data_IF_877161467028
#
_entry.id   IF_877161467028
#
_cell.length_a   1.000
_cell.length_b   1.000
_cell.length_c   1.000
_cell.angle_alpha   90.00
_cell.angle_beta   90.00
_cell.angle_gamma   90.00
#
_symmetry.space_group_name_H-M   'P 1'
#
loop_
_entity.id
_entity.type
_entity.pdbx_description
1 polymer ?
#
# COMPACT_ATOMS: atom_id res chain seq x y z
N UNK A 1 22.01 6.73 -14.53
CA UNK A 1 20.77 7.45 -14.75
C UNK A 1 20.87 7.81 -13.25
N UNK A 2 20.16 9.62 -13.42
CA UNK A 2 20.09 10.00 -12.45
C UNK A 2 18.54 10.45 -12.12
N UNK A 3 18.37 10.64 -11.44
CA UNK A 3 16.99 10.64 -10.98
C UNK A 3 16.57 11.87 -11.81
N UNK A 4 16.88 12.81 -12.07
CA UNK A 4 16.51 14.14 -13.11
C UNK A 4 16.06 13.12 -14.49
N UNK A 5 16.74 12.01 -14.80
CA UNK A 5 16.41 11.57 -16.13
C UNK A 5 15.11 10.60 -16.20
N UNK A 6 14.11 10.80 -14.97
CA UNK A 6 13.22 9.80 -14.72
C UNK A 6 12.08 10.84 -14.59
N UNK A 7 11.16 10.83 -15.85
CA UNK A 7 10.10 11.66 -15.44
C UNK A 7 8.50 10.80 -14.86
N UNK A 8 8.43 11.11 -13.59
CA UNK A 8 7.56 10.64 -12.74
C UNK A 8 6.25 11.40 -13.20
N UNK A 9 6.33 11.78 -13.95
CA UNK A 9 4.99 13.04 -14.15
C UNK A 9 4.00 11.86 -15.03
N UNK A 10 4.82 10.96 -15.59
CA UNK A 10 4.51 9.87 -16.82
C UNK A 10 4.53 8.37 -16.18
N UNK A 11 4.36 8.36 -14.73
CA UNK A 11 3.85 7.38 -13.88
C UNK A 11 2.90 7.35 -13.70
N UNK A 12 2.44 5.80 -13.47
CA UNK A 12 0.89 5.71 -13.04
C UNK A 12 1.05 6.27 -11.21
N UNK A 13 -0.12 6.84 -10.57
CA UNK A 13 -0.12 7.26 -9.53
C UNK A 13 -1.09 6.80 -8.63
N UNK A 14 -1.46 6.56 -7.47
CA UNK A 14 -1.97 6.26 -6.13
C UNK A 14 -2.15 6.76 -5.27
N UNK A 15 -3.19 7.31 -4.17
CA UNK A 15 -3.49 7.05 -3.00
C UNK A 15 -3.61 6.23 -2.02
N UNK A 16 -2.98 5.67 -0.70
CA UNK A 16 -3.27 4.77 -0.09
C UNK A 16 -4.80 4.87 0.53
N UNK A 17 -5.16 3.59 1.19
CA UNK A 17 -6.11 3.94 1.72
C UNK A 17 -7.49 4.19 0.92
N UNK A 18 -8.91 4.61 1.71
CA UNK A 18 -9.90 5.17 1.04
C UNK A 18 -10.54 6.62 1.73
N UNK A 19 -9.79 6.61 2.05
CA UNK A 19 -10.06 8.74 2.28
C UNK A 19 -8.83 9.32 2.03
N UNK A 20 -9.35 10.81 2.31
CA UNK A 20 -7.95 11.53 2.27
C UNK A 20 -6.82 11.67 3.54
N UNK A 21 -7.93 11.72 4.90
CA UNK A 21 -7.28 11.60 6.38
C UNK A 21 -6.25 9.90 5.78
N UNK A 22 -6.42 8.93 5.73
CA UNK A 22 -6.16 7.41 5.99
C UNK A 22 -5.09 7.57 4.44
N UNK A 23 -4.93 8.28 3.44
CA UNK A 23 -3.90 8.18 2.57
C UNK A 23 -2.60 9.18 3.31
N UNK A 24 -3.16 10.60 3.82
CA UNK A 24 -2.07 10.96 4.31
C UNK A 24 -1.11 10.36 5.38
N UNK A 25 -1.70 9.72 6.19
CA UNK A 25 -0.99 8.85 7.66
C UNK A 25 -0.34 7.76 7.05
N UNK A 26 -1.07 6.94 5.81
CA UNK A 26 -0.30 6.25 5.27
C UNK A 26 0.89 6.45 4.59
N UNK A 27 1.06 7.25 3.85
CA UNK A 27 1.72 8.56 3.08
C UNK A 27 3.13 8.80 4.25
N UNK A 28 2.83 9.17 5.33
CA UNK A 28 3.69 9.24 6.49
C UNK A 28 4.20 8.23 6.74
N UNK A 29 3.62 7.06 6.85
CA UNK A 29 5.03 5.46 6.76
C UNK A 29 5.74 4.95 6.16
N UNK A 30 5.14 5.95 4.91
CA UNK A 30 6.39 5.13 3.85
C UNK A 30 7.17 6.35 3.58
N UNK A 31 7.17 7.84 3.88
CA UNK A 31 8.15 8.88 3.88
C UNK A 31 8.73 8.53 5.43
N UNK A 32 8.92 7.88 6.77
CA UNK A 32 9.67 8.08 7.49
C UNK A 32 10.41 6.29 7.59
N UNK A 33 9.97 5.27 6.30
CA UNK A 33 10.39 4.49 5.76
C UNK A 33 10.22 2.87 7.35
N UNK A 34 8.90 3.35 7.77
CA UNK A 34 7.89 2.54 8.60
C UNK A 34 7.05 1.76 7.82
N UNK A 35 6.60 2.22 6.64
CA UNK A 35 6.10 1.15 5.73
C UNK A 35 6.86 1.02 4.46
N UNK A 36 7.06 -0.80 4.37
CA UNK A 36 7.86 -0.90 3.10
C UNK A 36 6.76 -1.68 2.36
N UNK A 37 5.63 -2.22 2.60
CA UNK A 37 5.29 -3.49 2.06
C UNK A 37 3.28 -3.08 2.28
N UNK A 38 2.85 -3.34 1.17
CA UNK A 38 1.47 -2.78 0.98
C UNK A 38 0.37 -3.90 0.64
N UNK A 39 -0.99 -3.74 0.39
CA UNK A 39 -1.43 -4.94 0.30
C UNK A 39 -3.09 -4.54 -0.48
N UNK A 40 -3.49 -5.34 -1.24
CA UNK A 40 -4.48 -5.07 -1.78
C UNK A 40 -5.72 -6.51 -2.17
N UNK A 41 -6.84 -6.36 -2.19
CA UNK A 41 -7.79 -7.72 -2.74
C UNK A 41 -7.21 -7.79 -4.27
N UNK A 42 -7.32 -9.48 -4.53
CA UNK A 42 -7.31 -9.65 -5.67
C UNK A 42 -8.72 -9.47 -6.51
N UNK A 43 -9.37 -9.01 -5.71
CA UNK A 43 -11.24 -8.55 -6.31
C UNK A 43 -10.95 -7.62 -6.94
N UNK A 44 -9.74 -6.27 -7.20
CA UNK A 44 -9.72 -5.45 -7.72
C UNK A 44 -8.56 -5.58 -9.14
N UNK A 45 -8.21 -6.81 -9.09
CA UNK A 45 -7.55 -7.07 -10.06
C UNK A 45 -6.12 -6.72 -9.86
N UNK A 46 -5.05 -7.29 -10.85
CA UNK A 46 -3.73 -6.89 -10.41
C UNK A 46 -3.72 -5.03 -10.63
N UNK A 47 -2.75 -4.87 -9.38
CA UNK A 47 -2.45 -3.24 -9.27
C UNK A 47 -1.02 -2.71 -9.77
N UNK A 48 0.00 -4.09 -9.88
CA UNK A 48 1.51 -3.65 -9.77
C UNK A 48 2.21 -5.23 -10.46
N UNK A 49 3.52 -5.05 -10.71
CA UNK A 49 4.01 -5.69 -11.14
C UNK A 49 5.46 -5.87 -10.76
N UNK A 50 6.22 -6.79 -10.28
CA UNK A 50 7.92 -6.67 -9.83
C UNK A 50 8.23 -5.68 -10.83
N UNK A 51 9.07 -4.48 -10.35
CA UNK A 51 10.01 -3.57 -11.38
C UNK A 51 9.26 -2.17 -11.51
N UNK A 52 7.56 -2.50 -11.63
CA UNK A 52 6.71 -1.08 -11.78
C UNK A 52 7.43 0.03 -10.34
N UNK A 53 7.39 0.88 -11.25
CA UNK A 53 7.49 2.38 -10.18
C UNK A 53 6.33 3.20 -10.47
N UNK A 54 5.65 3.52 -9.55
CA UNK A 54 4.35 4.26 -9.28
C UNK A 54 4.68 5.71 -8.54
N UNK A 55 3.81 6.75 -8.28
CA UNK A 55 3.83 7.95 -7.57
C UNK A 55 3.00 7.93 -6.78
N UNK A 56 3.36 8.19 -5.41
CA UNK A 56 1.96 8.30 -4.02
C UNK A 56 1.62 9.47 -4.18
N UNK A 57 0.46 10.01 -3.96
CA UNK A 57 -0.23 10.80 -3.88
C UNK A 57 -0.64 11.12 -2.26
N UNK A 58 -0.86 12.40 -1.73
CA UNK A 58 -1.20 12.43 -1.06
C UNK A 58 -2.64 12.88 -0.83
N UNK A 59 -3.65 13.13 0.90
CA UNK A 59 -5.07 13.39 0.78
C UNK A 59 -5.46 14.13 -0.06
N UNK A 60 -4.72 15.40 -0.61
CA UNK A 60 -4.78 16.72 -1.71
C UNK A 60 -4.90 16.30 -2.81
N UNK A 61 -4.10 15.06 -3.38
CA UNK A 61 -4.16 14.63 -4.53
C UNK A 61 -2.54 14.77 -5.24
N UNK A 62 -1.76 15.48 -4.37
CA UNK A 62 -0.43 15.87 -4.79
C UNK A 62 0.85 14.84 -4.27
N UNK A 63 1.55 14.53 -5.57
CA UNK A 63 2.64 13.63 -5.82
C UNK A 63 3.43 13.91 -4.28
N UNK A 64 3.96 12.59 -3.71
CA UNK A 64 4.49 13.17 -2.63
C UNK A 64 5.50 12.07 -2.70
N UNK A 65 5.80 11.01 -3.62
CA UNK A 65 7.50 10.09 -3.49
C UNK A 65 6.48 8.72 -4.61
N UNK A 66 7.96 8.81 -5.08
CA UNK A 66 7.74 7.38 -6.20
C UNK A 66 8.17 5.93 -5.24
N UNK A 67 7.60 5.48 -5.58
CA UNK A 67 7.60 3.70 -5.16
C UNK A 67 7.83 2.47 -6.13
N UNK A 68 8.95 1.70 -6.17
CA UNK A 68 9.04 0.71 -7.05
C UNK A 68 8.68 -0.88 -5.96
N UNK A 69 7.70 -1.54 -7.38
CA UNK A 69 7.59 -3.22 -6.20
C UNK A 69 8.99 -3.86 -6.35
N UNK A 70 9.22 -4.50 -5.59
CA UNK A 70 10.33 -5.41 -5.69
C UNK A 70 9.97 -6.65 -5.54
N UNK A 71 8.76 -7.09 -4.87
CA UNK A 71 8.24 -8.30 -4.48
C UNK A 71 6.78 -7.81 -4.48
N UNK A 72 6.00 -9.60 -4.72
CA UNK A 72 4.49 -9.48 -5.12
C UNK A 72 4.11 -11.08 -4.60
N UNK A 73 3.73 -11.46 -3.98
CA UNK A 73 3.00 -12.37 -3.51
C UNK A 73 1.46 -12.62 -3.55
N UNK A 74 0.69 -13.44 -3.70
CA UNK A 74 -0.54 -13.85 -3.52
C UNK A 74 -1.12 -14.51 -2.51
N UNK A 75 -1.26 -14.23 -1.48
CA UNK A 75 -1.74 -15.42 -0.03
C UNK A 75 -3.20 -14.91 0.16
N UNK A 76 -3.61 -15.74 0.36
CA UNK A 76 -5.33 -16.19 1.60
C UNK A 76 -4.77 -15.31 2.91
N UNK A 77 -6.13 -14.39 2.94
CA UNK A 77 -6.10 -13.31 3.84
C UNK A 77 -5.72 -13.82 5.31
N UNK A 78 -5.67 -15.15 5.90
CA UNK A 78 -5.65 -16.46 7.02
C UNK A 78 -4.08 -16.81 6.99
N UNK A 79 -3.29 -16.54 5.70
CA UNK A 79 -2.33 -16.68 5.43
C UNK A 79 -1.21 -16.00 5.72
N UNK A 80 -1.08 -14.49 5.91
CA UNK A 80 -0.49 -13.49 6.19
C UNK A 80 -0.29 -13.10 7.34
N UNK A 81 1.02 -13.54 7.44
CA UNK A 81 1.85 -13.72 9.06
C UNK A 81 2.40 -11.89 9.62
N UNK A 82 2.54 -11.98 10.65
CA UNK A 82 3.17 -10.91 11.78
C UNK A 82 4.54 -10.01 10.95
N UNK A 83 5.35 -10.86 10.03
CA UNK A 83 6.46 -10.05 9.26
C UNK A 83 6.13 -9.40 8.00
N UNK A 84 5.01 -9.35 7.42
CA UNK A 84 4.24 -8.73 6.48
C UNK A 84 3.48 -7.60 7.08
N UNK A 85 2.90 -8.00 8.20
CA UNK A 85 2.20 -6.95 8.99
C UNK A 85 2.94 -5.73 9.69
N UNK A 86 4.03 -5.98 9.97
CA UNK A 86 5.58 -5.56 10.63
C UNK A 86 5.99 -4.30 9.35
N UNK A 87 6.04 -5.30 7.82
CA UNK A 87 6.61 -4.43 7.01
C UNK A 87 5.40 -3.16 6.24
N UNK A 88 4.04 -3.71 6.52
CA UNK A 88 3.37 -2.85 6.18
C UNK A 88 3.49 -1.21 6.93
N UNK A 89 4.17 -1.84 8.71
CA UNK A 89 4.72 -0.61 9.45
C UNK A 89 3.17 0.58 9.71
N UNK A 90 1.86 0.39 9.95
CA UNK A 90 1.11 0.89 9.90
C UNK A 90 0.80 1.25 11.60
N UNK A 91 1.56 0.44 12.22
CA UNK A 91 1.32 1.11 13.45
C UNK A 91 0.78 -0.18 14.73
N UNK A 92 0.57 -1.04 13.65
CA UNK A 92 -0.21 -2.60 14.74
C UNK A 92 0.62 -3.13 15.96
N UNK A 93 0.37 -3.36 16.88
CA UNK A 93 0.68 -4.20 18.12
C UNK A 93 0.79 -5.65 17.93
N UNK A 94 -0.10 -6.42 17.07
CA UNK A 94 0.02 -7.55 16.80
C UNK A 94 -0.50 -7.63 15.41
N UNK A 95 -0.27 -8.98 15.48
CA UNK A 95 -1.18 -9.72 13.98
C UNK A 95 -2.40 -9.83 14.21
N UNK A 96 -3.00 -9.90 15.02
CA UNK A 96 -4.68 -9.54 15.71
C UNK A 96 -5.12 -8.38 15.03
N UNK A 97 -4.35 -6.99 15.53
CA UNK A 97 -5.13 -5.86 15.49
C UNK A 97 -4.58 -5.63 13.95
N UNK A 98 -3.84 -5.90 13.20
CA UNK A 98 -3.49 -6.09 11.46
C UNK A 98 -4.79 -6.68 10.55
N UNK A 99 -5.49 -7.59 11.41
CA UNK A 99 -6.58 -8.49 10.71
C UNK A 99 -7.41 -7.99 11.20
N UNK A 100 -8.23 -7.68 12.17
CA UNK A 100 -9.17 -6.51 12.57
C UNK A 100 -9.43 -5.28 11.76
N UNK A 101 -7.87 -4.38 11.67
CA UNK A 101 -8.32 -3.61 10.51
C UNK A 101 -8.78 -3.97 9.16
N UNK A 102 -7.64 -4.71 8.69
CA UNK A 102 -7.59 -5.01 7.63
C UNK A 102 -9.05 -5.46 7.14
N UNK A 103 -9.82 -6.68 7.98
CA UNK A 103 -10.95 -7.59 7.91
C UNK A 103 -12.12 -6.19 7.76
N UNK A 104 -11.88 -4.90 8.68
CA UNK A 104 -12.46 -4.00 8.21
C UNK A 104 -12.43 -2.92 7.12
N UNK A 105 -11.45 -2.80 6.63
CA UNK A 105 -11.48 -2.04 5.58
C UNK A 105 -11.38 -2.91 4.43
N UNK A 106 -11.42 -4.22 4.02
CA UNK A 106 -11.68 -4.83 2.71
C UNK A 106 -13.14 -5.11 2.99
N UNK A 107 -13.63 -5.38 3.86
CA UNK A 107 -15.23 -5.86 3.85
C UNK A 107 -15.93 -4.46 3.42
N UNK A 108 -15.44 -3.32 3.80
CA UNK A 108 -16.25 -1.76 3.54
C UNK A 108 -15.91 -1.54 2.20
N UNK A 109 -14.71 -2.14 1.65
CA UNK A 109 -14.64 -2.01 -0.20
C UNK A 109 -14.98 -3.52 -0.96
N UNK A 110 -15.64 -4.26 -0.40
CA UNK A 110 -15.76 -5.43 -1.22
C UNK A 110 -14.89 -6.12 -1.71
N UNK A 111 -13.73 -6.39 -0.83
CA UNK A 111 -12.36 -6.90 -0.94
C UNK A 111 -12.69 -8.38 -1.25
N UNK A 112 -13.45 -9.05 0.20
CA UNK A 112 -13.60 -10.34 0.74
C UNK A 112 -15.05 -11.02 -0.62
N UNK A 113 -14.24 -12.42 -0.93
CA UNK A 113 -15.00 -12.97 -1.89
C UNK A 113 -16.79 -13.60 -0.86
N UNK A 114 -18.08 -13.62 -1.62
CA UNK A 114 -19.27 -13.26 -0.72
C UNK A 114 -19.08 -14.90 0.01
#
# INVERSE_FOLDING_TARGET
MSVSDMDWRSLESFAFGDSPQMADRLLAFVLSGAKTATCWSVRDGQQTHVGKRMVVKDGAGHPRAVVETVSLEQLRFNEVGWTFALAEGEGDECLEEWREGHRAYFTRNGGFAP
#
